data_IF_142753483247
#
_entry.id   IF_142753483247
#
_cell.length_a   1.000
_cell.length_b   1.000
_cell.length_c   1.000
_cell.angle_alpha   90.00
_cell.angle_beta   90.00
_cell.angle_gamma   90.00
#
_symmetry.space_group_name_H-M   'P 1'
#
loop_
_entity.id
_entity.type
_entity.pdbx_description
1 polymer ?
#
# COMPACT_ATOMS: atom_id res chain seq x y z
N UNK A 1 -8.39 13.25 -4.09
CA UNK A 1 -8.74 11.68 -4.23
C UNK A 1 -7.16 10.88 -4.29
N UNK A 2 -6.56 10.20 -3.32
CA UNK A 2 -5.01 9.84 -3.04
C UNK A 2 -5.55 8.41 -4.19
N UNK A 3 -4.76 8.43 -5.52
CA UNK A 3 -4.21 7.39 -6.11
C UNK A 3 -3.24 5.88 -5.42
N UNK A 4 -3.11 5.25 -6.45
CA UNK A 4 -2.70 3.78 -5.31
C UNK A 4 -1.32 4.17 -5.46
N UNK A 5 -0.67 4.54 -6.30
CA UNK A 5 0.46 5.27 -6.72
C UNK A 5 1.26 5.96 -5.46
N UNK A 6 0.34 7.13 -5.23
CA UNK A 6 0.54 7.94 -4.38
C UNK A 6 0.44 7.30 -3.10
N UNK A 7 -0.52 6.71 -3.03
CA UNK A 7 -0.66 5.70 -1.41
C UNK A 7 0.65 5.09 -0.97
N UNK A 8 1.14 4.03 -2.25
CA UNK A 8 2.02 3.24 -2.66
C UNK A 8 3.91 3.95 -2.20
N UNK A 9 3.71 5.34 -3.17
CA UNK A 9 5.15 5.45 -2.86
C UNK A 9 5.72 6.57 -1.74
N UNK A 10 4.45 7.05 -0.67
CA UNK A 10 4.48 7.11 0.54
C UNK A 10 5.14 6.51 1.32
N UNK A 11 4.25 5.05 1.05
CA UNK A 11 4.66 3.85 2.56
C UNK A 11 5.92 3.72 2.33
N UNK A 12 6.54 3.14 0.83
CA UNK A 12 7.93 2.48 0.52
C UNK A 12 9.09 3.85 1.09
N UNK A 13 8.32 4.99 0.89
CA UNK A 13 9.43 5.97 0.89
C UNK A 13 9.71 6.25 2.61
N UNK A 14 8.82 6.30 3.04
CA UNK A 14 8.98 7.05 4.67
C UNK A 14 9.11 5.42 5.31
N UNK A 15 8.56 3.85 4.47
CA UNK A 15 9.17 2.85 5.40
C UNK A 15 8.00 2.63 6.42
N UNK A 16 7.02 3.42 6.59
CA UNK A 16 5.88 3.38 7.64
C UNK A 16 4.15 3.10 7.08
N UNK A 17 3.75 2.14 7.72
CA UNK A 17 2.14 2.10 7.14
C UNK A 17 1.40 2.37 8.09
N UNK A 18 0.07 3.41 8.11
CA UNK A 18 -1.04 3.51 8.90
C UNK A 18 -1.94 2.71 8.76
N UNK A 19 -2.42 2.58 10.05
CA UNK A 19 -4.11 1.83 9.61
C UNK A 19 -4.96 2.34 8.62
N UNK A 20 -4.56 4.28 8.62
CA UNK A 20 -5.42 4.82 7.50
C UNK A 20 -5.16 3.85 6.01
N UNK A 21 -3.77 3.89 6.19
CA UNK A 21 -3.14 3.76 4.42
C UNK A 21 -3.52 1.87 4.55
N UNK A 22 -3.73 1.12 5.75
CA UNK A 22 -4.59 0.01 5.49
C UNK A 22 -5.62 -0.11 5.12
N UNK A 23 -6.26 0.72 5.19
CA UNK A 23 -7.68 0.70 5.41
C UNK A 23 -7.76 1.58 3.78
N UNK A 24 -7.29 2.21 3.24
CA UNK A 24 -7.46 2.49 2.03
C UNK A 24 -6.93 1.57 1.14
N UNK A 25 -5.92 0.68 1.01
CA UNK A 25 -5.23 -0.14 -0.10
C UNK A 25 -6.41 -1.48 -0.05
N UNK A 26 -7.46 -1.60 1.52
CA UNK A 26 -8.19 -2.73 1.26
C UNK A 26 -9.05 -2.41 0.90
N UNK A 27 -9.62 -0.98 0.68
CA UNK A 27 -10.55 -0.64 -0.24
C UNK A 27 -10.30 -0.41 -1.14
N UNK A 28 -9.24 -0.05 -1.76
CA UNK A 28 -8.99 -0.04 -3.68
C UNK A 28 -9.01 -1.64 -3.84
N UNK A 29 -8.20 -2.11 -3.07
CA UNK A 29 -8.45 -3.57 -3.78
C UNK A 29 -9.48 -4.53 -3.51
N UNK A 30 -10.77 -4.37 -2.76
CA UNK A 30 -12.14 -4.87 -3.05
C UNK A 30 -12.74 -3.77 -4.13
N UNK A 31 -12.61 -2.77 -4.85
CA UNK A 31 -13.01 -2.18 -5.69
C UNK A 31 -13.03 -2.98 -7.14
N UNK A 32 -11.90 -3.51 -7.19
CA UNK A 32 -11.36 -4.44 -8.21
C UNK A 32 -11.70 -4.27 -9.85
N UNK A 33 -11.28 -2.63 -9.80
CA UNK A 33 -10.97 -1.74 -10.55
C UNK A 33 -9.16 -1.59 -10.78
N UNK A 34 -8.44 -2.46 -9.97
CA UNK A 34 -7.43 -2.63 -9.84
C UNK A 34 -6.60 -2.97 -11.50
N UNK A 35 -5.72 -2.06 -11.85
CA UNK A 35 -4.94 -2.69 -13.22
C UNK A 35 -3.77 -3.29 -12.55
N UNK A 36 -3.55 -3.89 -13.57
CA UNK A 36 -1.51 -5.21 -13.23
C UNK A 36 -0.99 -4.65 -12.68
N UNK A 37 -0.54 -2.65 -12.77
CA UNK A 37 0.89 -1.69 -12.37
C UNK A 37 0.21 -1.76 -11.02
N UNK A 38 -1.23 -1.34 -10.58
CA UNK A 38 -1.50 -1.29 -9.43
C UNK A 38 -1.43 -2.73 -8.38
N UNK A 39 -1.78 -3.84 -9.16
CA UNK A 39 -1.55 -5.09 -8.20
C UNK A 39 -0.22 -4.97 -8.00
N UNK A 40 0.50 -4.92 -8.73
CA UNK A 40 2.28 -4.84 -8.74
C UNK A 40 2.87 -3.79 -7.86
N UNK A 41 2.00 -2.42 -7.71
CA UNK A 41 2.79 -1.58 -6.62
C UNK A 41 2.20 -2.40 -5.30
N UNK A 42 0.82 -2.60 -5.26
CA UNK A 42 0.57 -3.63 -3.56
C UNK A 42 1.18 -4.85 -3.48
N UNK A 43 1.80 -5.69 -4.22
CA UNK A 43 2.92 -6.45 -3.88
C UNK A 43 3.86 -6.13 -3.47
N UNK A 44 4.48 -4.93 -3.81
CA UNK A 44 5.89 -4.48 -2.94
C UNK A 44 5.44 -4.26 -1.93
N UNK A 45 4.19 -3.60 -1.75
CA UNK A 45 3.75 -3.43 -0.07
C UNK A 45 4.00 -4.20 0.92
N UNK A 46 3.14 -5.21 0.00
CA UNK A 46 3.47 -6.83 0.94
C UNK A 46 4.04 -7.57 1.24
N UNK A 47 5.01 -7.23 0.22
CA UNK A 47 6.35 -7.81 0.07
C UNK A 47 7.21 -7.31 1.53
N UNK A 48 7.35 -5.64 1.36
CA UNK A 48 8.15 -5.14 1.84
C UNK A 48 7.82 -4.92 3.56
N UNK A 49 6.20 -5.40 3.33
CA UNK A 49 5.83 -5.60 5.05
C UNK A 49 6.23 -6.65 5.41
N UNK A 50 6.05 -7.88 4.58
CA UNK A 50 6.39 -9.71 5.38
C UNK A 50 8.04 -9.38 5.81
N UNK A 51 8.79 -8.97 5.00
CA UNK A 51 10.63 -9.25 5.13
C UNK A 51 10.59 -7.80 6.50
N UNK A 52 9.75 -7.39 7.09
CA UNK A 52 10.16 -6.56 7.50
C UNK A 52 10.90 -5.43 7.77
N UNK A 53 10.38 -4.78 6.68
CA UNK A 53 10.62 -3.37 6.12
C UNK A 53 9.89 -2.72 6.44
N UNK A 54 8.56 -2.42 6.46
CA UNK A 54 7.77 -1.55 7.10
C UNK A 54 7.59 -1.49 8.51
N UNK A 55 7.01 -0.36 8.72
CA UNK A 55 6.66 -0.67 10.43
C UNK A 55 4.99 0.11 10.58
N UNK A 56 4.40 -0.96 11.38
CA UNK A 56 2.99 -0.99 11.66
C UNK A 56 2.83 0.43 12.38
N UNK A 57 2.46 1.66 12.43
CA UNK A 57 1.84 2.68 13.08
C UNK A 57 0.76 2.81 12.60
N UNK A 58 -0.13 3.85 14.49
CA UNK A 58 -1.33 4.01 14.36
C UNK A 58 -1.27 5.52 13.69
#
# INVERSE_FOLDING_TARGET
MISIEEAVNRILSTRRITRYDQRLIMALYSDRQLSDTDLDLLNRVYDALMQGRLRVVE
#
